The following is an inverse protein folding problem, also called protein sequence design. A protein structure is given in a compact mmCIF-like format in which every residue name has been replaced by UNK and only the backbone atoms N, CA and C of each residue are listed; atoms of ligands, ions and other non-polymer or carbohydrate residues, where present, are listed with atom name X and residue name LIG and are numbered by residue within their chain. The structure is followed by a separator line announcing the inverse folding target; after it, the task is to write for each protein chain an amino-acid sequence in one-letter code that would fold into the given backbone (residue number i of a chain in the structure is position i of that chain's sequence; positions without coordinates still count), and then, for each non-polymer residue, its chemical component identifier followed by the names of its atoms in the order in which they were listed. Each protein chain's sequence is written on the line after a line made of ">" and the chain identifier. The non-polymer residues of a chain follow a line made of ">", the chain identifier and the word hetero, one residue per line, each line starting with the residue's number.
data_IF_123982434173
#
_entry.id   IF_123982434173
#
_cell.length_a   1.000
_cell.length_b   1.000
_cell.length_c   1.000
_cell.angle_alpha   90.00
_cell.angle_beta   90.00
_cell.angle_gamma   90.00
#
_symmetry.space_group_name_H-M   'P 1'
#
loop_
_entity.id
_entity.type
_entity.pdbx_description
1 polymer ?
#
# COMPACT_ATOMS: atom_id res chain seq x y z
N UNK A 1 -2.58 -2.99 -2.35
CA UNK A 1 -2.08 -2.47 -1.62
C UNK A 1 -2.55 -0.99 -1.16
N UNK A 2 -2.53 -0.53 0.14
CA UNK A 2 -3.02 0.78 0.50
C UNK A 2 -2.38 1.45 0.78
N UNK A 3 -2.66 2.39 1.02
CA UNK A 3 -2.26 3.72 1.37
C UNK A 3 -2.75 4.61 2.42
N UNK A 4 -1.68 5.38 3.25
CA UNK A 4 -1.91 6.01 4.76
C UNK A 4 -2.10 7.43 4.26
N UNK A 5 -1.93 8.05 5.36
CA UNK A 5 -1.84 9.79 5.50
C UNK A 5 -0.40 10.07 4.78
N UNK A 6 -0.40 11.00 4.22
CA UNK A 6 0.94 11.80 3.35
C UNK A 6 1.35 10.39 2.25
N UNK A 7 0.74 9.61 2.10
CA UNK A 7 1.18 8.80 0.97
C UNK A 7 0.76 9.30 -0.67
N UNK A 8 1.89 8.96 -0.98
CA UNK A 8 1.61 9.23 -3.06
C UNK A 8 1.13 8.04 -3.24
N UNK A 9 0.63 7.97 -4.51
CA UNK A 9 0.05 7.08 -5.34
C UNK A 9 -0.07 7.84 -6.51
N UNK A 10 0.23 6.76 -8.21
CA UNK A 10 -0.38 7.23 -8.79
C UNK A 10 -0.11 6.25 -9.77
N UNK A 11 -0.25 6.12 -11.36
CA UNK A 11 -0.35 5.15 -12.28
C UNK A 11 0.73 5.58 -13.04
N UNK A 12 2.18 5.89 -13.18
CA UNK A 12 3.40 6.16 -13.74
C UNK A 12 3.33 5.59 -15.16
N UNK A 13 2.45 3.99 -14.97
CA UNK A 13 2.70 3.17 -16.06
C UNK A 13 1.84 3.53 -17.11
N UNK A 14 0.79 3.91 -16.95
CA UNK A 14 -0.25 4.14 -17.54
C UNK A 14 0.07 5.13 -18.51
N UNK A 15 0.57 6.22 -18.10
CA UNK A 15 1.31 7.35 -18.36
C UNK A 15 2.31 7.20 -19.50
N UNK A 16 3.42 6.58 -18.77
CA UNK A 16 4.75 6.13 -20.19
C UNK A 16 3.69 5.47 -21.25
N UNK A 17 2.97 4.49 -21.21
CA UNK A 17 2.66 3.69 -21.95
C UNK A 17 1.59 3.96 -22.74
N UNK A 18 0.99 4.81 -22.40
CA UNK A 18 -0.46 5.54 -22.82
C UNK A 18 -1.60 4.60 -23.15
N UNK A 19 -1.82 4.01 -22.17
CA UNK A 19 -2.78 3.27 -21.75
C UNK A 19 -3.93 3.57 -20.55
N UNK A 20 -5.21 3.10 -20.63
CA UNK A 20 -5.72 3.25 -19.26
C UNK A 20 -5.55 2.61 -18.17
N UNK A 21 -5.71 2.82 -16.91
CA UNK A 21 -5.72 2.13 -15.58
C UNK A 21 -6.43 0.63 -15.98
N UNK A 22 -6.31 -0.09 -15.65
CA UNK A 22 -6.95 -1.44 -14.93
C UNK A 22 -7.15 -2.09 -13.89
N UNK A 23 -6.54 -1.13 -12.85
CA UNK A 23 -7.70 -1.13 -11.29
C UNK A 23 -7.97 0.15 -11.10
N UNK A 24 -8.68 0.46 -9.57
CA UNK A 24 -9.68 1.58 -9.64
C UNK A 24 -8.72 1.78 -7.76
N UNK A 25 -8.88 2.65 -7.54
CA UNK A 25 -8.63 3.66 -6.32
C UNK A 25 -10.02 3.50 -5.21
N UNK A 26 -10.09 2.73 -4.07
CA UNK A 26 -11.29 3.02 -3.23
C UNK A 26 -10.63 3.55 -1.79
N UNK A 27 -11.55 5.03 -1.66
CA UNK A 27 -11.14 5.20 0.12
C UNK A 27 -11.70 4.30 0.51
N UNK A 28 -11.61 3.97 2.06
CA UNK A 28 -12.12 2.67 2.83
C UNK A 28 -12.89 3.53 4.25
N UNK A 29 -11.83 4.74 4.21
CA UNK A 29 -12.70 5.61 5.54
C UNK A 29 -12.73 6.97 4.73
N UNK A 30 -13.26 7.98 5.24
CA UNK A 30 -13.54 9.43 5.05
C UNK A 30 -12.08 10.05 4.60
N UNK A 31 -11.51 10.44 3.22
CA UNK A 31 -10.50 10.93 3.07
C UNK A 31 -10.32 12.30 2.35
N UNK A 32 -9.20 12.84 2.66
CA UNK A 32 -9.21 14.44 1.96
C UNK A 32 -8.16 13.92 1.22
N UNK A 33 -8.31 13.91 -0.25
CA UNK A 33 -7.38 13.74 -1.37
C UNK A 33 -6.30 14.99 -1.80
N UNK A 34 -5.57 15.55 -2.26
CA UNK A 34 -4.80 16.05 -3.18
C UNK A 34 -4.21 15.70 -4.85
N UNK A 35 -4.87 16.34 -5.78
CA UNK A 35 -4.26 15.28 -6.80
C UNK A 35 -3.50 16.73 -7.71
N UNK A 36 -2.98 16.24 -8.58
CA UNK A 36 -1.98 16.90 -9.58
C UNK A 36 -1.87 16.15 -10.93
N UNK A 37 -2.19 17.25 -11.72
CA UNK A 37 -2.44 16.67 -13.59
C UNK A 37 -0.58 16.41 -13.49
N UNK A 38 -0.24 15.11 -14.32
CA UNK A 38 1.21 15.21 -14.32
C UNK A 38 2.14 16.21 -15.50
N UNK A 39 0.97 16.24 -16.48
CA UNK A 39 1.58 17.47 -17.44
C UNK A 39 1.88 18.67 -16.39
N UNK A 40 1.01 18.94 -15.60
CA UNK A 40 1.63 20.39 -14.82
C UNK A 40 2.76 20.07 -14.39
N UNK A 41 2.96 18.67 -13.17
CA UNK A 41 4.11 18.41 -12.35
C UNK A 41 5.32 18.59 -13.74
N UNK A 42 5.47 18.36 -14.86
CA UNK A 42 6.04 18.09 -16.06
C UNK A 42 6.75 19.93 -15.67
N UNK A 43 5.79 20.52 -16.56
CA UNK A 43 6.24 21.75 -16.41
C UNK A 43 6.88 22.33 -15.78
N UNK A 44 6.50 22.06 -14.33
CA UNK A 44 7.09 23.04 -13.18
C UNK A 44 8.74 22.12 -12.85
N UNK A 45 8.60 20.33 -12.92
CA UNK A 45 9.80 19.93 -12.71
C UNK A 45 11.04 20.56 -13.82
N UNK A 46 10.55 20.66 -15.21
CA UNK A 46 11.57 21.38 -16.18
C UNK A 46 12.64 22.91 -15.51
N UNK A 47 11.96 23.52 -14.65
CA UNK A 47 11.96 24.58 -14.18
C UNK A 47 12.60 24.48 -12.78
N UNK A 48 12.43 23.28 -11.85
CA UNK A 48 12.88 23.04 -10.81
C UNK A 48 13.45 21.37 -10.55
N UNK A 49 14.53 21.46 -10.18
CA UNK A 49 15.33 20.49 -9.71
C UNK A 49 14.91 20.00 -8.69
N UNK A 50 14.41 20.35 -7.65
CA UNK A 50 13.95 20.28 -6.01
C UNK A 50 12.23 18.99 -6.76
N UNK A 51 11.77 19.76 -6.91
CA UNK A 51 10.51 18.61 -7.66
C UNK A 51 10.78 17.58 -8.50
N UNK A 52 11.94 17.44 -9.74
CA UNK A 52 12.59 16.33 -10.30
C UNK A 52 12.80 15.47 -8.96
N UNK A 53 13.38 15.71 -7.77
CA UNK A 53 14.29 14.60 -7.09
C UNK A 53 12.56 14.10 -6.38
N UNK A 54 12.13 15.41 -5.31
CA UNK A 54 10.70 14.59 -4.98
C UNK A 54 9.71 13.55 -5.60
N UNK A 55 9.59 13.82 -7.32
CA UNK A 55 8.93 12.94 -8.03
C UNK A 55 10.40 11.06 -8.07
N UNK A 56 11.68 11.28 -7.94
CA UNK A 56 12.23 10.21 -8.19
C UNK A 56 12.33 9.67 -6.36
N UNK A 57 12.10 10.61 -5.37
CA UNK A 57 11.75 10.08 -4.08
C UNK A 57 10.27 9.32 -4.26
N UNK A 58 9.09 9.81 -4.62
CA UNK A 58 7.94 9.23 -4.72
C UNK A 58 8.20 7.92 -5.50
N UNK A 59 8.60 7.80 -6.58
CA UNK A 59 9.34 6.95 -7.25
C UNK A 59 9.50 5.48 -6.71
N UNK A 60 10.52 5.61 -6.12
CA UNK A 60 11.52 5.08 -5.17
C UNK A 60 10.75 4.61 -3.95
N UNK A 61 9.97 5.74 -3.08
CA UNK A 61 9.45 4.95 -2.29
C UNK A 61 7.88 4.14 -2.57
N UNK A 62 7.42 3.92 -3.38
CA UNK A 62 6.25 3.37 -4.28
C UNK A 62 6.84 1.93 -4.53
N UNK A 63 7.86 1.54 -5.37
CA UNK A 63 8.94 0.38 -5.77
C UNK A 63 9.40 0.02 -4.23
N UNK A 64 9.95 0.38 -3.03
CA UNK A 64 10.28 0.13 -2.13
C UNK A 64 9.07 -0.71 -1.19
N UNK A 65 7.75 -0.18 -0.96
CA UNK A 65 6.62 -0.84 -0.61
C UNK A 65 5.92 -1.49 -0.98
N UNK A 66 6.01 -1.43 -2.76
CA UNK A 66 5.65 -2.90 -3.58
C UNK A 66 6.39 -4.01 -3.56
N UNK A 67 7.72 -4.33 -3.37
CA UNK A 67 8.87 -4.63 -3.09
C UNK A 67 8.90 -5.81 -1.60
N UNK A 68 8.29 -5.08 -1.03
CA UNK A 68 8.32 -5.38 0.56
C UNK A 68 6.95 -6.26 0.42
N UNK A 69 6.30 -5.82 -0.08
CA UNK A 69 5.30 -6.54 -0.59
C UNK A 69 4.94 -8.09 -0.78
N UNK A 70 5.42 -7.90 -1.97
CA UNK A 70 6.13 -8.59 -2.82
C UNK A 70 6.91 -9.69 -1.85
N UNK A 71 8.14 -8.91 -1.09
CA UNK A 71 8.81 -10.34 -0.16
C UNK A 71 8.00 -10.94 0.81
N UNK A 72 7.08 -10.05 1.38
CA UNK A 72 6.33 -10.71 2.44
C UNK A 72 5.38 -11.89 1.88
N UNK A 73 4.90 -11.71 0.54
CA UNK A 73 4.27 -12.95 0.29
C UNK A 73 4.95 -14.14 -0.29
N UNK A 74 5.92 -14.15 -0.78
CA UNK A 74 6.69 -14.78 -1.05
C UNK A 74 7.62 -15.82 -0.02
N UNK A 75 8.09 -15.07 0.78
CA UNK A 75 8.96 -15.20 1.91
C UNK A 75 7.90 -16.16 3.23
N UNK A 76 7.51 -15.44 3.20
CA UNK A 76 6.51 -15.72 4.75
C UNK A 76 5.57 -16.98 4.64
N UNK A 77 5.41 -17.57 5.22
CA UNK A 77 4.05 -18.21 5.62
C UNK A 77 2.63 -17.16 6.04
N UNK A 78 1.49 -17.67 6.23
CA UNK A 78 0.56 -16.69 6.63
C UNK A 78 0.47 -16.28 7.71
N UNK A 79 0.74 -16.96 8.75
CA UNK A 79 1.05 -16.67 9.74
C UNK A 79 2.49 -15.30 9.89
N UNK A 80 3.33 -15.49 9.77
CA UNK A 80 4.53 -14.90 9.89
C UNK A 80 4.40 -13.35 8.76
N UNK A 81 3.10 -13.16 7.75
CA UNK A 81 2.94 -12.19 7.15
C UNK A 81 2.11 -11.27 8.05
N UNK A 82 1.70 -11.78 9.10
CA UNK A 82 -0.19 -11.71 9.95
C UNK A 82 1.16 -11.32 11.04
N UNK A 83 1.85 -12.00 11.54
CA UNK A 83 2.93 -10.81 12.79
C UNK A 83 3.72 -9.66 11.90
N UNK A 84 4.48 -9.80 11.10
CA UNK A 84 5.03 -9.09 10.20
C UNK A 84 4.23 -7.26 9.84
N UNK A 85 2.63 -7.52 9.75
CA UNK A 85 1.91 -6.32 10.20
C UNK A 85 1.71 -5.43 11.21
N UNK A 86 1.81 -6.67 12.26
CA UNK A 86 1.13 -5.93 13.28
C UNK A 86 2.35 -5.73 14.38
N UNK A 87 3.67 -5.65 13.75
CA UNK A 87 4.73 -5.06 14.03
C UNK A 87 5.37 -4.07 13.43
N UNK A 88 5.21 -4.39 12.21
CA UNK A 88 5.76 -3.16 11.29
C UNK A 88 4.65 -2.09 10.88
N UNK A 89 3.09 -2.27 11.13
CA UNK A 89 1.98 -1.74 10.26
C UNK A 89 1.10 -1.73 10.59
N UNK A 90 1.03 -2.12 12.54
CA UNK A 90 -0.13 -1.72 13.34
C UNK A 90 -1.26 -0.69 12.93
N UNK A 91 -1.15 0.68 12.57
CA UNK A 91 -2.08 1.13 12.35
C UNK A 91 -2.91 0.78 11.44
N UNK A 92 -1.98 0.06 9.97
CA UNK A 92 -2.67 -0.57 9.13
C UNK A 92 -3.91 -1.67 9.65
N UNK A 93 -3.56 -2.44 10.52
CA UNK A 93 -4.17 -3.88 11.21
C UNK A 93 -5.58 -3.23 11.86
N UNK A 94 -5.39 -1.94 12.35
CA UNK A 94 -6.25 -1.62 13.31
C UNK A 94 -7.54 -1.07 12.39
N UNK A 95 -7.09 -0.27 11.45
CA UNK A 95 -8.15 0.48 10.30
C UNK A 95 -8.99 -0.48 9.67
N UNK A 96 -8.10 -1.61 9.02
CA UNK A 96 -8.47 -1.81 7.90
C UNK A 96 -9.46 -3.52 7.81
N UNK A 97 -10.69 -3.37 7.43
CA UNK A 97 -11.75 -4.56 7.53
C UNK A 97 -10.94 -6.15 7.68
N UNK A 98 -10.85 -6.74 8.05
CA UNK A 98 -10.86 -8.63 8.21
C UNK A 98 -10.64 -8.56 6.68
N UNK A 99 -11.88 -8.11 5.82
CA UNK A 99 -11.35 -9.06 4.65
C UNK A 99 -10.86 -8.38 3.83
N UNK A 100 -10.38 -7.17 3.74
CA UNK A 100 -9.32 -6.18 3.01
C UNK A 100 -7.84 -6.73 3.93
N UNK A 101 -7.60 -6.99 4.69
CA UNK A 101 -6.48 -7.47 5.65
C UNK A 101 -6.03 -8.89 5.09
N UNK A 102 -7.49 -9.79 4.75
CA UNK A 102 -7.22 -11.29 4.26
C UNK A 102 -6.67 -11.20 3.09
N UNK A 103 -7.52 -10.52 2.18
CA UNK A 103 -7.09 -10.17 0.57
C UNK A 103 -5.66 -9.96 0.58
N UNK A 104 -5.33 -8.26 1.17
CA UNK A 104 -3.69 -8.14 1.33
C UNK A 104 -2.60 -9.20 2.11
N UNK A 105 -2.62 -10.00 2.71
CA UNK A 105 -2.52 -11.49 2.97
C UNK A 105 -2.42 -12.41 2.39
N UNK A 106 -2.89 -12.43 1.27
CA UNK A 106 -3.62 -13.83 0.30
C UNK A 106 -3.86 -14.65 1.05
N UNK A 107 -4.50 -14.93 1.83
CA UNK A 107 -6.08 -15.84 2.72
C UNK A 107 -7.07 -15.59 2.15
N UNK A 108 -7.44 -16.12 2.87
CA UNK A 108 -9.33 -16.05 3.34
C UNK A 108 -9.53 -15.72 4.74
N UNK A 109 -10.35 -14.93 4.45
CA UNK A 109 -11.15 -14.17 5.64
C UNK A 109 -10.94 -15.31 6.81
N UNK A 110 -11.68 -16.47 7.04
CA UNK A 110 -12.00 -17.43 7.61
C UNK A 110 -10.55 -17.99 8.44
N UNK A 111 -9.59 -18.16 7.23
CA UNK A 111 -8.32 -18.60 7.65
C UNK A 111 -7.40 -17.06 9.10
N UNK A 112 -7.93 -16.10 8.32
CA UNK A 112 -7.17 -14.64 9.01
C UNK A 112 -7.59 -15.08 10.27
N UNK A 113 -9.04 -15.09 10.38
CA UNK A 113 -9.98 -15.13 11.47
C UNK A 113 -9.84 -16.02 12.32
N UNK A 114 -9.40 -17.34 12.19
CA UNK A 114 -9.03 -18.53 12.84
C UNK A 114 -7.60 -18.35 13.60
N UNK A 115 -6.47 -17.43 12.74
CA UNK A 115 -5.65 -17.33 13.60
C UNK A 115 -5.65 -16.13 14.33
N UNK A 116 -6.21 -15.51 14.05
CA UNK A 116 -6.17 -13.78 14.73
C UNK A 116 -6.73 -14.90 16.26
N UNK A 117 -7.81 -15.52 16.56
CA UNK A 117 -8.60 -16.20 17.43
C UNK A 117 -7.83 -17.11 18.26
N UNK A 118 -6.42 -17.75 17.64
CA UNK A 118 -5.51 -18.68 17.92
C UNK A 118 -4.68 -17.86 18.47
N UNK A 119 -3.96 -16.61 17.69
CA UNK A 119 -3.17 -15.99 18.52
C UNK A 119 -3.25 -14.44 19.92
N UNK A 120 -4.74 -14.44 20.04
CA UNK A 120 -5.45 -13.98 21.30
C UNK A 120 -4.65 -14.67 22.08
N UNK A 121 -5.31 -16.07 21.93
CA UNK A 121 -5.82 -17.15 23.58
C UNK A 121 -4.05 -17.15 23.79
N UNK A 122 -2.94 -17.01 22.79
CA UNK A 122 -1.29 -17.19 23.32
C UNK A 122 -1.02 -15.86 23.40
N UNK A 123 -1.36 -15.19 23.95
CA UNK A 123 -1.36 -13.30 24.43
C UNK A 123 -0.06 -12.75 23.78
N UNK A 124 -0.23 -12.98 22.10
CA UNK A 124 0.26 -12.44 21.58
C UNK A 124 0.12 -11.41 20.31
N UNK A 125 -1.60 -10.89 20.75
CA UNK A 125 -2.11 -9.95 20.61
C UNK A 125 -2.10 -8.85 21.30
#
# INVERSE_FOLDING_TARGET
>A
QFFMEEAFFDDCGSYVNNQPIDYHIQAIEDTEIIYFYLDDLKAIAEKSSVIERIGIKIAADFLNNHREHVTILMKFSPEERYKYLLTNKPELVQRISVTHLAQFLDISRETLSRMRARLAEQNIL
#
